data_IF_512728966523
#
_entry.id   IF_512728966523
#
_cell.length_a   1.000
_cell.length_b   1.000
_cell.length_c   1.000
_cell.angle_alpha   90.00
_cell.angle_beta   90.00
_cell.angle_gamma   90.00
#
_symmetry.space_group_name_H-M   'P 1'
#
loop_
_entity.id
_entity.type
_entity.pdbx_description
1 polymer ?
#
# COMPACT_ATOMS: atom_id res chain seq x y z
N UNK A 1 22.08 8.14 -21.02
CA UNK A 1 21.83 7.19 -19.29
C UNK A 1 22.51 8.49 -18.37
N UNK A 2 22.49 8.99 -18.29
CA UNK A 2 22.84 9.78 -17.01
C UNK A 2 22.40 9.00 -15.65
N UNK A 3 23.47 8.23 -14.58
CA UNK A 3 23.25 7.53 -13.48
C UNK A 3 23.29 8.40 -12.27
N UNK A 4 22.81 8.71 -11.51
CA UNK A 4 23.27 9.66 -10.31
C UNK A 4 23.62 9.04 -9.28
N UNK A 5 24.67 9.50 -8.44
CA UNK A 5 25.26 9.00 -7.87
C UNK A 5 24.76 8.62 -6.52
N UNK A 6 23.72 10.30 -6.15
CA UNK A 6 23.29 10.51 -5.03
C UNK A 6 22.53 9.22 -3.96
N UNK A 7 22.82 8.78 -3.23
CA UNK A 7 22.45 7.40 -2.08
C UNK A 7 20.72 7.46 -2.39
N UNK A 8 20.49 6.71 -2.70
CA UNK A 8 19.07 6.14 -2.66
C UNK A 8 19.06 5.40 -1.34
N UNK A 9 18.43 6.20 -0.29
CA UNK A 9 18.43 5.53 0.94
C UNK A 9 16.78 4.82 1.35
N UNK A 10 16.05 4.61 -0.07
CA UNK A 10 14.82 3.53 0.00
C UNK A 10 15.12 2.76 0.80
N UNK A 11 14.24 2.20 1.85
CA UNK A 11 13.96 1.23 2.92
C UNK A 11 13.92 -0.13 1.56
N UNK A 12 14.21 -1.13 1.65
CA UNK A 12 14.08 -2.45 0.93
C UNK A 12 12.50 -3.16 0.99
N UNK A 13 11.91 -2.42 1.17
CA UNK A 13 10.33 -2.59 1.93
C UNK A 13 9.58 -1.18 2.27
N UNK A 14 8.41 -1.14 1.31
CA UNK A 14 7.15 -0.06 1.91
C UNK A 14 6.33 -0.22 2.09
N UNK A 15 5.72 0.15 3.24
CA UNK A 15 4.37 -0.33 4.00
C UNK A 15 3.38 0.21 3.15
N UNK A 16 2.35 -0.55 3.04
CA UNK A 16 0.88 0.02 1.95
C UNK A 16 -0.39 0.41 2.92
N UNK A 17 -1.02 0.60 2.60
CA UNK A 17 -3.07 0.62 2.98
C UNK A 17 -3.62 0.45 1.97
N UNK A 18 -4.36 -0.48 2.08
CA UNK A 18 -5.60 -0.52 1.06
C UNK A 18 -6.77 -0.33 1.80
N UNK A 19 -7.86 0.63 0.91
CA UNK A 19 -8.96 0.75 1.56
C UNK A 19 -10.20 0.17 0.12
N UNK A 20 -10.94 -0.63 0.34
CA UNK A 20 -11.78 -1.15 -0.56
C UNK A 20 -12.91 -1.17 -0.32
N UNK A 21 -14.10 -0.73 -1.34
CA UNK A 21 -15.23 -0.93 -1.09
C UNK A 21 -15.81 -2.18 -1.66
N UNK A 22 -16.33 -3.33 -1.22
CA UNK A 22 -15.91 -4.47 -1.30
C UNK A 22 -14.78 -5.22 -1.72
N UNK A 23 -14.89 -6.63 -2.55
CA UNK A 23 -13.90 -7.33 -2.98
C UNK A 23 -12.57 -6.09 -3.43
N UNK A 24 -11.13 -6.66 -3.11
CA UNK A 24 -10.43 -5.85 -3.77
C UNK A 24 -9.65 -7.08 -4.99
N UNK A 25 -10.30 -6.23 -5.90
CA UNK A 25 -10.27 -7.21 -7.36
C UNK A 25 -9.34 -6.83 -8.36
N UNK A 26 -8.88 -7.47 -9.27
CA UNK A 26 -7.80 -6.68 -10.28
C UNK A 26 -8.55 -5.97 -11.20
N UNK A 27 -10.04 -5.88 -11.53
CA UNK A 27 -10.61 -4.90 -12.60
C UNK A 27 -10.92 -3.50 -12.10
N UNK A 28 -11.12 -3.33 -10.60
CA UNK A 28 -11.22 -1.86 -9.77
C UNK A 28 -9.78 -1.57 -9.56
N UNK A 29 -9.24 -2.44 -9.95
CA UNK A 29 -7.61 -2.01 -9.52
C UNK A 29 -7.29 -1.46 -10.51
N UNK A 30 -6.91 -2.12 -12.02
CA UNK A 30 -6.49 -1.13 -13.20
C UNK A 30 -7.38 -0.43 -13.74
N UNK A 31 -8.93 0.26 -13.32
CA UNK A 31 -9.31 1.31 -13.64
C UNK A 31 -9.26 2.24 -12.78
N UNK A 32 -8.59 2.25 -11.69
CA UNK A 32 -7.76 3.11 -10.28
C UNK A 32 -6.77 3.54 -11.21
N UNK A 33 -6.14 2.77 -11.64
CA UNK A 33 -4.68 3.06 -12.43
C UNK A 33 -4.80 3.63 -14.10
N UNK A 34 -5.92 3.31 -14.12
CA UNK A 34 -6.12 4.16 -15.66
C UNK A 34 -5.92 3.81 -16.86
N UNK A 35 -5.18 2.51 -16.57
CA UNK A 35 -4.90 2.13 -17.79
C UNK A 35 -5.59 0.97 -18.63
N UNK A 36 -5.39 1.17 -20.35
CA UNK A 36 -6.49 -0.02 -20.87
C UNK A 36 -6.43 -1.00 -20.87
N UNK A 37 -6.60 -2.11 -21.28
CA UNK A 37 -6.70 -3.43 -21.54
C UNK A 37 -5.35 -3.79 -22.89
N UNK A 38 -5.35 -2.63 -23.64
CA UNK A 38 -4.36 -3.17 -24.58
C UNK A 38 -3.40 -2.56 -24.35
N UNK A 39 -2.96 -2.17 -23.26
CA UNK A 39 -1.45 -1.41 -22.49
C UNK A 39 -0.55 -2.47 -22.45
N UNK A 40 1.02 -2.27 -23.09
CA UNK A 40 2.20 -3.21 -22.87
C UNK A 40 2.35 -3.07 -21.63
N UNK A 41 2.12 -2.45 -20.74
CA UNK A 41 2.42 -2.20 -19.03
C UNK A 41 1.30 -3.15 -17.98
N UNK A 42 0.60 -3.59 -19.00
CA UNK A 42 -0.73 -4.51 -17.80
C UNK A 42 -0.12 -5.25 -16.80
N UNK A 43 0.92 -6.16 -17.69
CA UNK A 43 1.52 -6.78 -17.07
C UNK A 43 2.49 -6.66 -15.49
N UNK A 44 2.85 -5.31 -15.57
CA UNK A 44 3.73 -4.84 -14.44
C UNK A 44 2.45 -4.35 -13.57
N UNK A 45 1.47 -3.85 -14.29
CA UNK A 45 0.83 -3.41 -12.62
C UNK A 45 -0.52 -4.99 -12.49
N UNK A 46 -0.31 -6.17 -13.28
CA UNK A 46 -0.88 -7.29 -12.91
C UNK A 46 0.10 -7.83 -11.60
N UNK A 47 1.46 -7.40 -11.80
CA UNK A 47 2.37 -7.89 -10.85
C UNK A 47 2.63 -7.27 -9.34
N UNK A 48 2.20 -6.08 -9.69
CA UNK A 48 1.60 -4.95 -8.51
C UNK A 48 0.67 -5.13 -7.65
N UNK A 49 -0.67 -5.85 -8.45
CA UNK A 49 -1.74 -6.16 -7.69
C UNK A 49 -1.95 -7.52 -7.25
N UNK A 50 -0.81 -8.40 -8.02
CA UNK A 50 -0.04 -9.88 -7.00
C UNK A 50 0.39 -9.76 -5.68
N UNK A 51 1.43 -8.77 -6.14
CA UNK A 51 1.96 -8.06 -4.44
C UNK A 51 1.34 -7.81 -3.36
N UNK A 52 0.31 -7.38 -3.85
CA UNK A 52 -0.38 -6.32 -2.79
C UNK A 52 -1.54 -7.57 -2.31
N UNK A 53 -1.78 -8.34 -2.83
CA UNK A 53 -2.67 -9.79 -2.92
C UNK A 53 -1.97 -10.30 -1.77
N UNK A 54 -0.92 -10.85 -2.14
CA UNK A 54 -0.04 -12.01 -1.14
C UNK A 54 0.52 -11.26 0.07
N UNK A 55 0.50 -10.30 -0.09
CA UNK A 55 1.15 -9.81 1.70
C UNK A 55 0.11 -8.78 2.23
N UNK A 56 -0.79 -8.30 1.57
CA UNK A 56 -1.68 -7.70 2.56
C UNK A 56 -2.89 -8.79 3.86
N UNK A 57 -2.96 -8.13 4.93
CA UNK A 57 -3.58 -8.38 6.14
C UNK A 57 -4.79 -7.31 6.22
N UNK A 58 -6.04 -7.64 6.85
CA UNK A 58 -6.76 -7.42 7.58
C UNK A 58 -6.00 -5.85 8.87
N UNK A 59 -6.59 -4.93 8.48
CA UNK A 59 -5.38 -3.55 8.98
C UNK A 59 -5.15 -4.45 10.52
N UNK A 60 -6.38 -4.52 11.54
CA UNK A 60 -6.24 -4.70 12.21
C UNK A 60 -6.07 -6.48 12.79
N UNK A 61 -6.14 -6.86 12.39
CA UNK A 61 -5.66 -8.36 12.36
C UNK A 61 -4.29 -7.87 12.19
N UNK A 62 -3.76 -7.33 11.27
CA UNK A 62 -1.64 -7.09 11.29
C UNK A 62 -1.55 -6.08 12.68
N UNK A 63 -2.22 -5.08 13.02
CA UNK A 63 -1.71 -4.42 13.96
C UNK A 63 -2.03 -6.00 15.15
N UNK A 64 -3.04 -5.91 15.54
CA UNK A 64 -2.42 -7.08 16.91
C UNK A 64 -1.42 -8.20 16.75
N UNK A 65 -1.31 -8.92 15.43
CA UNK A 65 -0.17 -9.85 16.01
C UNK A 65 1.28 -9.43 15.41
N UNK A 66 1.31 -7.81 14.98
CA UNK A 66 2.45 -7.31 14.78
C UNK A 66 3.07 -6.17 15.83
N UNK A 67 2.33 -5.38 16.14
CA UNK A 67 2.19 -4.55 16.80
C UNK A 67 1.58 -3.72 18.14
N UNK A 68 0.63 -4.61 18.42
CA UNK A 68 0.14 -4.38 20.25
C UNK A 68 0.41 -4.62 21.15
N UNK A 69 2.03 -4.79 20.93
CA UNK A 69 3.07 -4.98 21.78
C UNK A 69 4.02 -3.82 22.05
N UNK A 70 3.51 -2.91 20.76
CA UNK A 70 4.75 -2.05 20.88
C UNK A 70 3.71 -0.55 20.85
N UNK A 71 2.56 -0.89 20.53
CA UNK A 71 1.66 0.41 20.18
C UNK A 71 0.27 -0.26 21.13
N UNK A 72 -0.16 1.05 21.91
CA UNK A 72 -1.50 0.87 22.46
C UNK A 72 -2.58 0.47 22.24
N UNK A 73 -3.01 1.67 20.74
CA UNK A 73 -3.79 1.42 20.08
C UNK A 73 -3.82 1.57 18.88
N UNK A 74 -4.24 0.75 17.97
CA UNK A 74 -4.32 0.78 16.39
C UNK A 74 -4.34 2.21 15.44
N UNK A 75 -4.69 3.03 15.96
CA UNK A 75 -4.76 4.64 16.14
C UNK A 75 -3.50 4.96 16.05
N UNK A 76 -2.41 5.05 17.53
CA UNK A 76 -1.45 5.11 17.45
C UNK A 76 -0.34 4.72 16.62
N UNK A 77 -0.41 3.50 16.52
CA UNK A 77 0.41 2.99 15.17
C UNK A 77 0.18 3.25 14.06
N UNK A 78 -1.07 3.39 13.45
CA UNK A 78 -1.46 4.22 12.18
C UNK A 78 -0.51 5.71 12.20
N UNK A 79 -0.72 6.49 13.27
CA UNK A 79 -0.29 7.78 13.35
C UNK A 79 1.39 7.92 13.40
N UNK A 80 1.79 7.04 14.21
CA UNK A 80 3.21 7.14 14.54
C UNK A 80 3.85 6.33 13.32
N UNK A 81 3.49 4.95 13.07
CA UNK A 81 4.77 4.34 11.95
C UNK A 81 4.48 4.70 10.82
N UNK A 82 3.41 5.24 10.27
CA UNK A 82 3.03 5.60 8.85
C UNK A 82 3.66 7.17 9.11
N UNK A 83 4.75 7.53 9.30
CA UNK A 83 5.00 8.73 10.03
C UNK A 83 5.20 9.77 8.76
N UNK A 84 4.84 9.11 7.35
CA UNK A 84 4.79 10.25 6.26
C UNK A 84 3.50 10.74 6.31
N UNK A 85 2.48 9.53 6.18
CA UNK A 85 1.16 9.55 5.43
C UNK A 85 0.45 9.02 7.06
N UNK A 86 0.72 8.81 7.74
CA UNK A 86 -0.28 8.18 8.76
C UNK A 86 -1.31 9.41 9.88
N UNK A 87 -1.12 10.26 9.78
CA UNK A 87 -2.29 12.02 10.07
C UNK A 87 -2.94 11.75 8.71
N UNK A 88 -2.89 11.51 8.06
CA UNK A 88 -3.55 11.76 6.49
C UNK A 88 -4.51 10.74 6.31
N UNK A 89 -3.93 9.53 6.41
CA UNK A 89 -4.58 8.05 5.85
C UNK A 89 -5.46 7.71 7.76
N UNK A 90 -5.17 7.97 8.44
CA UNK A 90 -6.05 7.68 9.77
C UNK A 90 -7.28 7.87 9.57
N UNK A 91 -7.65 9.38 9.53
CA UNK A 91 -9.51 9.86 8.95
C UNK A 91 -9.92 8.84 8.17
N UNK A 92 -9.14 8.67 7.22
CA UNK A 92 -9.87 7.80 5.44
C UNK A 92 -10.14 6.47 6.27
N UNK A 93 -9.18 5.87 7.20
CA UNK A 93 -9.25 4.39 7.40
C UNK A 93 -10.77 4.30 8.41
N UNK A 94 -10.08 5.56 9.10
CA UNK A 94 -11.64 5.46 10.54
C UNK A 94 -12.77 5.65 9.84
N UNK A 95 -13.13 6.68 8.87
CA UNK A 95 -14.33 6.74 8.03
C UNK A 95 -14.92 5.49 7.35
N UNK A 96 -13.89 4.98 6.68
CA UNK A 96 -13.81 3.63 5.80
C UNK A 96 -14.66 2.58 6.93
N UNK A 97 -14.21 2.30 7.87
CA UNK A 97 -14.39 0.62 8.97
C UNK A 97 -15.68 1.55 9.37
N UNK A 98 -16.14 2.54 9.55
CA UNK A 98 -17.47 3.48 10.02
C UNK A 98 -18.05 2.59 9.18
N UNK A 99 -18.16 3.45 7.49
CA UNK A 99 -18.62 3.04 6.51
C UNK A 99 -18.78 1.24 6.00
N UNK A 100 -18.31 0.41 6.42
CA UNK A 100 -18.18 -0.78 6.27
C UNK A 100 -17.35 -1.16 5.24
N UNK A 101 -16.39 -0.70 4.98
CA UNK A 101 -15.39 -0.83 3.88
C UNK A 101 -14.07 -2.17 4.34
N UNK A 102 -13.74 -2.35 3.58
CA UNK A 102 -12.76 -3.35 4.35
C UNK A 102 -11.67 -2.43 3.91
N UNK A 103 -10.67 -2.34 5.06
CA UNK A 103 -8.80 -1.97 5.30
C UNK A 103 -7.97 -3.03 5.20
N UNK A 104 -6.93 -2.73 4.51
CA UNK A 104 -6.41 -3.89 4.84
C UNK A 104 -4.59 -2.81 4.75
N UNK A 105 -3.27 -3.85 5.19
CA UNK A 105 -1.85 -3.34 5.69
C UNK A 105 -0.99 -4.62 4.89
N UNK A 106 -0.16 -3.97 4.29
CA UNK A 106 0.53 -4.97 4.18
C UNK A 106 2.21 -4.35 3.50
N UNK A 107 3.08 -5.06 2.73
CA UNK A 107 4.53 -4.33 1.86
C UNK A 107 4.75 -5.43 0.94
N UNK A 108 5.29 -4.28 0.50
CA UNK A 108 6.66 -4.51 -1.09
C UNK A 108 7.75 -4.53 -0.34
N UNK A 109 8.41 -5.46 -1.30
CA UNK A 109 9.64 -5.60 -0.75
C UNK A 109 10.82 -5.47 -1.93
N UNK A 110 12.33 -4.71 -1.85
CA UNK A 110 12.81 -5.12 -2.67
C UNK A 110 13.59 -6.29 -3.53
N UNK A 111 13.40 -7.49 -2.18
CA UNK A 111 13.71 -8.69 -2.54
C UNK A 111 13.17 -9.86 -3.29
N UNK A 112 11.73 -9.71 -3.98
CA UNK A 112 10.70 -10.18 -4.26
C UNK A 112 11.28 -10.36 -6.12
N UNK A 113 10.27 -9.79 -7.06
CA UNK A 113 10.68 -9.38 -7.78
C UNK A 113 11.27 -7.68 -8.92
N UNK A 114 11.25 -8.01 -9.90
CA UNK A 114 11.61 -6.80 -10.64
C UNK A 114 10.82 -5.70 -10.32
N UNK A 115 9.19 -6.13 -10.61
CA UNK A 115 8.40 -5.27 -10.69
C UNK A 115 8.25 -4.66 -8.93
N UNK A 116 7.89 -5.88 -8.28
CA UNK A 116 7.81 -5.60 -6.90
C UNK A 116 9.14 -4.31 -6.04
N UNK A 117 9.93 -4.87 -6.67
CA UNK A 117 11.44 -3.90 -6.49
C UNK A 117 11.24 -2.42 -6.94
N UNK A 118 11.10 -2.35 -8.33
CA UNK A 118 9.97 -0.94 -8.61
C UNK A 118 9.11 -0.45 -8.13
N UNK A 119 8.68 -1.23 -7.54
CA UNK A 119 7.42 0.14 -6.64
C UNK A 119 7.65 0.15 -5.27
N UNK A 120 8.08 -0.87 -4.95
CA UNK A 120 8.39 -0.36 -3.07
C UNK A 120 10.03 0.29 -2.86
N UNK A 121 10.68 1.00 -4.30
CA UNK A 121 11.69 1.74 -4.17
C UNK A 121 10.51 3.45 -5.10
N UNK A 122 9.76 2.98 -4.98
CA UNK A 122 9.21 4.58 -5.05
C UNK A 122 7.88 5.13 -4.15
N UNK A 123 7.30 6.25 -4.38
CA UNK A 123 5.95 6.85 -3.29
C UNK A 123 4.66 7.09 -4.31
N UNK A 124 3.87 6.23 -4.25
CA UNK A 124 2.47 6.49 -4.90
C UNK A 124 1.33 6.31 -3.47
N UNK A 125 0.18 7.01 -4.57
CA UNK A 125 -1.33 6.90 -4.05
C UNK A 125 -1.95 6.54 -5.27
N UNK A 126 -3.28 5.69 -5.45
CA UNK A 126 -3.93 4.99 -6.20
C UNK A 126 -5.06 5.72 -5.45
N UNK A 127 -6.30 6.52 -6.29
CA UNK A 127 -7.18 6.66 -5.08
C UNK A 127 -8.19 7.17 -6.92
N UNK A 128 -9.20 5.98 -6.44
CA UNK A 128 -11.01 5.73 -7.16
C UNK A 128 -11.88 5.70 -6.31
N UNK A 129 -13.15 5.85 -6.67
CA UNK A 129 -14.60 6.04 -6.08
C UNK A 129 -14.08 4.75 -4.77
N UNK A 130 -13.77 3.63 -5.59
CA UNK A 130 -13.92 2.67 -4.75
C UNK A 130 -13.13 1.55 -4.22
N UNK A 131 -11.69 2.14 -4.58
CA UNK A 131 -10.06 2.00 -4.10
C UNK A 131 -9.44 3.13 -3.62
N UNK A 132 -8.91 3.17 -2.71
CA UNK A 132 -8.05 3.80 -2.37
C UNK A 132 -6.59 2.55 -1.74
N UNK A 133 -5.12 3.18 -2.79
CA UNK A 133 -4.54 2.76 -1.92
C UNK A 133 -3.09 3.75 -1.84
N UNK A 134 -2.42 3.81 -0.35
CA UNK A 134 -1.57 4.43 -0.05
C UNK A 134 -0.09 3.82 0.19
N UNK A 135 1.11 4.23 -0.59
CA UNK A 135 2.61 3.36 -0.94
C UNK A 135 3.28 4.45 -0.67
N UNK A 136 2.90 5.74 -0.31
CA UNK A 136 4.35 6.82 0.24
C UNK A 136 5.20 6.09 1.33
N UNK A 137 4.75 5.24 2.31
CA UNK A 137 5.52 4.58 3.96
C UNK A 137 6.78 4.02 3.59
N UNK A 138 8.09 4.56 2.68
CA UNK A 138 9.47 3.91 2.61
C UNK A 138 9.96 3.43 4.08
N UNK A 139 8.89 3.02 4.81
CA UNK A 139 10.12 2.74 5.87
C UNK A 139 9.46 1.23 6.99
N UNK A 140 9.97 0.91 7.58
CA UNK A 140 9.78 -0.42 8.67
C UNK A 140 9.86 0.55 10.10
#
# INVERSE_FOLDING_TARGET
MKIRYDFVTNSSSTSFVIISDGEFNFKDFIEAIGIKDDSNFLDIYKSLFNAFKDDMEPARVYYEKHYSGAYSTFEEFIEERLWKSGKEVLPKILEAEKNGKNVYIGKLSSDTDETECFFCTDDFIIESSNLYIDAQEDGW
#
